data_IF_502857606620
#
_entry.id   IF_502857606620
#
_cell.length_a   1.000
_cell.length_b   1.000
_cell.length_c   1.000
_cell.angle_alpha   90.00
_cell.angle_beta   90.00
_cell.angle_gamma   90.00
#
_symmetry.space_group_name_H-M   'P 1'
#
loop_
_entity.id
_entity.type
_entity.pdbx_description
1 polymer ?
#
# COMPACT_ATOMS: atom_id res chain seq x y z
N UNK A 1 42.04 4.57 -24.76
CA UNK A 1 43.30 4.45 -23.57
C UNK A 1 43.16 5.68 -22.88
N UNK A 2 42.43 7.16 -22.92
CA UNK A 2 41.76 7.73 -21.69
C UNK A 2 41.65 7.12 -20.50
N UNK A 3 40.95 6.34 -20.80
CA UNK A 3 39.86 6.03 -19.27
C UNK A 3 41.15 5.05 -18.37
N UNK A 4 42.39 4.41 -19.07
CA UNK A 4 43.34 3.60 -18.37
C UNK A 4 43.99 4.40 -17.50
N UNK A 5 44.22 5.62 -18.52
CA UNK A 5 45.36 6.92 -18.18
C UNK A 5 44.87 7.72 -17.13
N UNK A 6 43.85 7.42 -17.18
CA UNK A 6 43.08 9.27 -16.15
C UNK A 6 42.53 8.06 -14.84
N UNK A 7 41.48 7.00 -15.29
CA UNK A 7 41.11 6.09 -14.08
C UNK A 7 41.47 5.23 -13.93
N UNK A 8 42.86 5.03 -13.67
CA UNK A 8 43.56 3.55 -13.43
C UNK A 8 43.61 3.06 -11.70
N UNK A 9 42.80 4.01 -10.74
CA UNK A 9 42.71 3.45 -9.38
C UNK A 9 41.54 4.33 -9.11
N UNK A 10 40.49 3.67 -8.03
CA UNK A 10 39.13 4.30 -7.80
C UNK A 10 39.21 5.24 -7.02
N UNK A 11 40.23 6.03 -6.69
CA UNK A 11 40.05 7.36 -6.27
C UNK A 11 40.02 8.56 -7.11
N UNK A 12 39.94 7.93 -8.31
CA UNK A 12 40.71 8.64 -9.71
C UNK A 12 39.52 8.41 -10.85
N UNK A 13 38.61 7.43 -10.36
CA UNK A 13 37.98 6.82 -10.88
C UNK A 13 36.56 7.77 -11.14
N UNK A 14 35.56 8.25 -12.40
CA UNK A 14 34.83 9.31 -12.58
C UNK A 14 33.75 8.56 -12.97
N UNK A 15 34.11 7.44 -13.73
CA UNK A 15 32.98 6.96 -14.52
C UNK A 15 32.57 5.50 -13.42
N UNK A 16 31.40 5.04 -13.59
CA UNK A 16 30.55 4.09 -13.08
C UNK A 16 31.24 2.89 -13.63
N UNK A 17 31.33 2.84 -14.56
CA UNK A 17 31.97 1.11 -15.54
C UNK A 17 33.26 1.29 -15.17
N UNK A 18 34.20 2.32 -14.40
CA UNK A 18 35.35 2.48 -13.83
C UNK A 18 35.69 1.84 -12.58
N UNK A 19 34.19 2.41 -11.87
CA UNK A 19 34.32 2.02 -10.64
C UNK A 19 33.68 0.46 -10.52
N UNK A 20 32.88 -0.09 -11.38
CA UNK A 20 32.77 -1.31 -11.04
C UNK A 20 33.80 -2.17 -11.14
N UNK A 21 34.90 -1.92 -12.21
CA UNK A 21 36.12 -2.68 -12.63
C UNK A 21 36.82 -2.46 -11.47
N UNK A 22 37.03 -1.87 -10.72
CA UNK A 22 37.97 -1.79 -9.61
C UNK A 22 37.28 -2.33 -8.57
N UNK A 23 36.13 -2.45 -8.41
CA UNK A 23 35.16 -3.35 -7.51
C UNK A 23 35.47 -4.67 -7.47
N UNK A 24 35.18 -5.05 -8.64
CA UNK A 24 35.68 -6.18 -9.03
C UNK A 24 36.76 -6.87 -8.43
N UNK A 25 37.85 -6.04 -8.64
CA UNK A 25 38.96 -6.77 -8.24
C UNK A 25 39.48 -7.24 -6.97
N UNK A 26 38.19 -6.48 -5.76
CA UNK A 26 38.09 -6.90 -4.81
C UNK A 26 36.68 -7.69 -4.46
N UNK A 27 36.39 -8.12 -5.48
CA UNK A 27 35.25 -9.35 -5.25
C UNK A 27 34.05 -8.51 -4.61
N UNK A 28 34.25 -7.16 -4.76
CA UNK A 28 32.79 -6.48 -5.07
C UNK A 28 31.89 -6.49 -5.90
N UNK A 29 31.16 -7.52 -5.77
CA UNK A 29 29.72 -7.00 -6.96
C UNK A 29 28.78 -5.58 -7.00
N UNK A 30 29.15 -4.56 -7.49
CA UNK A 30 28.52 -3.13 -7.52
C UNK A 30 26.83 -3.58 -7.44
N UNK A 31 25.98 -3.06 -6.97
CA UNK A 31 24.42 -3.12 -7.22
C UNK A 31 24.35 -2.18 -8.10
N UNK A 32 23.48 -2.37 -9.24
CA UNK A 32 22.91 -1.65 -10.55
C UNK A 32 21.40 -0.88 -9.73
N UNK A 33 21.50 -1.22 -8.73
CA UNK A 33 20.11 -0.28 -8.21
C UNK A 33 18.86 -1.17 -8.16
N UNK A 34 17.63 -0.81 -7.72
CA UNK A 34 16.87 -1.43 -8.18
C UNK A 34 15.60 -0.48 -8.51
N UNK A 35 14.64 -0.86 -9.14
CA UNK A 35 13.37 0.26 -9.78
C UNK A 35 12.48 0.63 -8.76
N UNK A 36 12.08 2.00 -8.45
CA UNK A 36 11.44 2.32 -7.75
C UNK A 36 10.21 1.60 -7.59
N UNK A 37 9.74 1.40 -6.07
CA UNK A 37 8.27 0.77 -5.43
C UNK A 37 7.78 1.86 -5.01
N UNK A 38 6.12 1.48 -5.11
CA UNK A 38 5.52 1.91 -4.18
C UNK A 38 4.07 1.32 -4.15
N UNK A 39 3.35 1.85 -2.84
CA UNK A 39 2.12 1.58 -3.00
C UNK A 39 0.67 2.27 -3.22
N UNK A 40 -0.06 1.40 -4.02
CA UNK A 40 -1.00 2.44 -4.32
C UNK A 40 -2.53 1.69 -3.74
N UNK A 41 -2.95 2.63 -3.20
CA UNK A 41 -4.38 2.46 -2.70
C UNK A 41 -5.16 3.02 -4.05
N UNK A 42 -6.00 1.77 -4.54
CA UNK A 42 -7.17 1.44 -5.10
C UNK A 42 -8.43 1.55 -4.59
N UNK A 43 -9.15 2.63 -4.71
CA UNK A 43 -11.08 2.16 -5.12
C UNK A 43 -11.81 1.53 -5.92
N UNK A 44 -12.54 0.95 -5.50
CA UNK A 44 -13.03 -0.18 -6.18
C UNK A 44 -14.74 -0.06 -6.23
N UNK A 45 -15.45 0.71 -7.48
CA UNK A 45 -17.34 0.87 -7.31
C UNK A 45 -17.90 -0.52 -7.78
N UNK A 46 -17.38 -1.64 -8.09
CA UNK A 46 -17.71 -2.93 -7.63
C UNK A 46 -17.68 -3.71 -7.05
N UNK A 47 -18.21 -4.51 -6.87
CA UNK A 47 -18.98 -5.55 -5.29
C UNK A 47 -16.90 -6.61 -5.65
N UNK A 48 -16.54 -6.96 -6.88
CA UNK A 48 -14.96 -7.58 -6.98
C UNK A 48 -14.53 -7.04 -8.10
N UNK A 49 -13.32 -6.92 -7.97
CA UNK A 49 -12.30 -6.51 -9.11
C UNK A 49 -11.08 -7.49 -9.03
N UNK A 50 -10.77 -8.32 -10.32
CA UNK A 50 -9.40 -8.77 -10.25
C UNK A 50 -8.45 -8.06 -11.15
N UNK A 51 -7.27 -7.25 -10.44
CA UNK A 51 -6.72 -6.62 -11.11
C UNK A 51 -5.29 -7.40 -11.46
N UNK A 52 -4.90 -8.02 -13.18
CA UNK A 52 -4.15 -8.72 -13.32
C UNK A 52 -2.26 -8.55 -13.01
N UNK A 53 -1.38 -9.23 -12.91
CA UNK A 53 -0.08 -8.93 -13.05
C UNK A 53 0.11 -7.71 -14.23
N UNK A 54 1.32 -7.14 -14.15
CA UNK A 54 1.73 -6.00 -14.97
C UNK A 54 0.71 -5.17 -15.58
N UNK A 55 -0.46 -4.71 -15.09
CA UNK A 55 -1.40 -3.77 -15.44
C UNK A 55 -0.06 -2.34 -15.10
N UNK A 56 -0.29 -1.33 -16.25
CA UNK A 56 0.50 -0.35 -15.80
C UNK A 56 -0.39 0.93 -14.93
N UNK A 57 0.55 1.00 -14.75
CA UNK A 57 -0.46 2.65 -13.71
C UNK A 57 0.74 4.18 -14.02
N UNK A 58 -0.19 4.97 -14.30
CA UNK A 58 0.61 6.26 -14.79
C UNK A 58 0.43 7.24 -13.56
N UNK A 59 1.53 7.87 -14.01
CA UNK A 59 1.36 9.23 -12.84
C UNK A 59 0.43 9.99 -13.38
N UNK A 60 -0.15 11.08 -12.74
CA UNK A 60 -1.40 11.64 -13.38
C UNK A 60 -0.82 12.28 -14.31
N UNK A 61 -1.69 12.67 -15.50
CA UNK A 61 -1.83 13.31 -16.67
C UNK A 61 -2.58 14.34 -16.39
N UNK A 62 -2.72 15.81 -16.54
CA UNK A 62 -3.90 17.01 -16.30
C UNK A 62 -4.67 16.42 -17.04
N UNK A 63 -5.98 16.68 -17.51
CA UNK A 63 -7.23 16.56 -18.58
C UNK A 63 -7.27 15.35 -19.33
N UNK A 64 -6.75 14.52 -18.09
CA UNK A 64 -7.62 12.99 -18.45
C UNK A 64 -7.90 12.09 -17.45
N UNK A 65 -8.82 11.84 -17.34
CA UNK A 65 -9.58 10.65 -16.84
C UNK A 65 -8.95 9.86 -15.88
N UNK A 66 -9.19 9.17 -14.64
CA UNK A 66 -7.98 8.47 -13.99
C UNK A 66 -7.84 7.16 -14.39
N UNK A 67 -9.25 6.53 -14.80
CA UNK A 67 -9.38 5.33 -15.82
C UNK A 67 -9.05 5.34 -17.48
N UNK A 68 -7.91 4.97 -17.74
CA UNK A 68 -7.84 4.96 -19.22
C UNK A 68 -7.93 3.87 -19.93
N UNK A 69 -9.12 3.41 -21.46
CA UNK A 69 -9.15 2.41 -21.80
C UNK A 69 -8.02 1.77 -22.94
N UNK A 70 -7.94 0.62 -23.02
CA UNK A 70 -6.78 0.13 -24.19
C UNK A 70 -7.10 0.91 -25.08
N UNK A 71 -6.14 1.06 -26.06
CA UNK A 71 -5.93 1.36 -27.51
C UNK A 71 -7.21 3.25 -27.76
N UNK A 72 -7.50 3.78 -26.63
CA UNK A 72 -8.01 5.29 -26.32
C UNK A 72 -6.95 6.20 -27.10
N UNK A 73 -7.66 6.92 -27.78
CA UNK A 73 -6.62 8.46 -28.16
C UNK A 73 -6.50 8.94 -26.46
N UNK A 74 -7.43 8.66 -25.34
CA UNK A 74 -6.46 9.00 -23.91
C UNK A 74 -5.85 8.48 -23.78
N UNK A 75 -5.53 7.60 -23.84
CA UNK A 75 -4.09 6.51 -23.62
C UNK A 75 -2.96 6.97 -24.34
N UNK A 76 -3.20 7.28 -25.92
CA UNK A 76 -2.24 7.81 -26.60
C UNK A 76 -1.92 9.03 -26.36
N UNK A 77 -2.82 10.28 -25.87
CA UNK A 77 -2.21 11.27 -25.02
C UNK A 77 -1.49 11.23 -24.18
N UNK A 78 -1.81 10.34 -22.81
CA UNK A 78 -1.19 9.95 -21.62
C UNK A 78 0.34 9.45 -22.00
N UNK A 79 0.21 8.29 -22.70
CA UNK A 79 1.64 8.05 -23.38
C UNK A 79 2.73 9.27 -23.94
N UNK A 80 2.39 10.10 -24.94
CA UNK A 80 2.93 11.70 -24.95
C UNK A 80 3.19 12.11 -23.84
N UNK A 81 2.64 12.65 -23.18
CA UNK A 81 3.16 12.90 -21.97
C UNK A 81 4.15 12.50 -21.04
N UNK A 82 4.62 11.25 -21.46
CA UNK A 82 5.78 10.76 -20.66
C UNK A 82 5.50 10.58 -19.27
N UNK A 83 4.78 10.18 -18.72
CA UNK A 83 4.09 9.65 -17.32
C UNK A 83 5.34 8.83 -17.44
N UNK A 84 5.86 8.69 -15.95
CA UNK A 84 6.08 7.85 -15.04
C UNK A 84 5.19 6.49 -15.14
N UNK A 85 5.38 5.45 -15.70
CA UNK A 85 5.20 4.06 -15.64
C UNK A 85 5.27 3.54 -14.83
N UNK A 86 3.97 3.00 -13.49
CA UNK A 86 4.22 1.63 -12.58
C UNK A 86 3.56 0.68 -13.11
N UNK A 87 3.89 -0.70 -12.86
CA UNK A 87 3.47 -1.88 -12.97
C UNK A 87 3.10 -2.76 -11.77
N UNK A 88 1.79 -3.38 -11.87
CA UNK A 88 1.73 -4.24 -10.99
C UNK A 88 2.65 -5.22 -10.40
N UNK A 89 2.67 -5.32 -9.65
CA UNK A 89 3.97 -6.76 -9.21
C UNK A 89 3.45 -8.47 -9.41
N UNK A 90 2.07 -8.01 -9.11
CA UNK A 90 1.19 -9.48 -8.66
C UNK A 90 -0.04 -9.22 -9.27
N UNK A 91 -0.71 -10.24 -9.40
CA UNK A 91 -2.42 -9.85 -9.75
C UNK A 91 -2.84 -9.82 -8.68
N UNK A 92 -3.96 -9.16 -8.18
CA UNK A 92 -4.63 -8.99 -6.95
C UNK A 92 -6.59 -8.77 -6.93
N UNK A 93 -6.93 -9.24 -6.11
CA UNK A 93 -8.11 -9.70 -5.82
C UNK A 93 -8.68 -7.83 -4.90
N UNK A 94 -9.76 -7.70 -5.60
CA UNK A 94 -10.22 -6.02 -4.58
C UNK A 94 -11.51 -6.05 -4.67
N UNK A 95 -12.49 -5.99 -3.57
CA UNK A 95 -13.49 -5.49 -3.06
C UNK A 95 -14.63 -4.49 -2.19
N UNK A 96 -14.96 -4.04 -3.04
CA UNK A 96 -15.91 -2.84 -2.71
C UNK A 96 -15.94 -2.67 -0.68
N UNK A 97 -15.97 -3.90 -0.62
CA UNK A 97 -16.07 -3.91 1.36
C UNK A 97 -14.87 -3.71 1.98
N UNK A 98 -13.79 -3.32 1.20
CA UNK A 98 -11.84 -3.44 1.21
C UNK A 98 -12.27 -1.75 1.33
N UNK A 99 -13.23 -1.20 0.86
CA UNK A 99 -12.30 0.04 0.26
C UNK A 99 -12.50 0.84 1.76
N UNK A 100 -13.01 0.67 2.41
CA UNK A 100 -12.81 1.59 4.01
C UNK A 100 -13.38 0.64 5.26
N UNK A 101 -12.22 0.10 5.69
CA UNK A 101 -12.60 -0.82 7.60
C UNK A 101 -12.62 0.00 8.15
N UNK A 102 -13.23 -0.05 9.48
CA UNK A 102 -13.09 0.54 10.90
C UNK A 102 -12.25 -0.25 11.19
N UNK A 103 -11.97 0.33 12.75
CA UNK A 103 -11.67 -0.58 13.54
C UNK A 103 -12.70 -0.71 14.73
N UNK A 104 -12.20 -1.98 15.13
CA UNK A 104 -13.37 -2.14 16.28
C UNK A 104 -12.73 -2.45 17.36
N UNK A 105 -12.92 -1.19 18.50
CA UNK A 105 -12.67 -0.23 19.74
C UNK A 105 -13.26 -0.97 20.93
N UNK A 106 -13.99 -1.86 21.20
CA UNK A 106 -14.78 -2.82 21.80
C UNK A 106 -15.02 -2.22 22.82
N UNK A 107 -16.00 -0.35 22.38
CA UNK A 107 -16.31 0.21 23.19
C UNK A 107 -15.58 1.62 23.79
N UNK A 108 -14.50 1.41 23.22
CA UNK A 108 -13.61 2.04 24.17
C UNK A 108 -13.65 3.36 22.96
N UNK A 109 -14.30 4.63 23.45
CA UNK A 109 -13.75 5.42 22.29
C UNK A 109 -12.54 6.87 22.10
N UNK A 110 -11.37 5.99 23.27
CA UNK A 110 -10.22 6.70 23.09
C UNK A 110 -9.49 5.50 22.43
N UNK A 111 -9.49 4.59 21.90
CA UNK A 111 -8.62 3.53 21.75
C UNK A 111 -8.12 4.44 20.92
N UNK A 112 -6.80 3.88 20.26
CA UNK A 112 -5.45 4.66 19.83
C UNK A 112 -4.78 3.23 19.23
N UNK A 113 -4.21 2.99 17.82
CA UNK A 113 -3.37 1.84 18.02
C UNK A 113 -1.75 2.48 18.13
N UNK A 114 -1.21 1.56 19.32
CA UNK A 114 0.02 2.40 19.66
C UNK A 114 1.34 1.92 18.75
N UNK A 115 2.04 2.92 18.40
CA UNK A 115 3.19 2.69 18.15
C UNK A 115 4.27 0.87 18.27
N UNK A 116 4.30 0.36 17.35
CA UNK A 116 4.77 -0.74 17.45
C UNK A 116 3.78 -2.21 17.19
N UNK A 117 2.32 -1.50 17.41
CA UNK A 117 1.34 -2.53 17.63
C UNK A 117 1.20 -3.43 16.27
N UNK A 118 1.04 -5.15 16.17
CA UNK A 118 0.95 -5.77 15.05
C UNK A 118 -0.30 -6.45 15.21
N UNK A 119 -1.01 -6.35 15.91
CA UNK A 119 -2.65 -6.70 15.84
C UNK A 119 -3.88 -5.57 16.26
N UNK A 120 -5.03 -5.88 15.17
CA UNK A 120 -6.06 -5.63 15.09
C UNK A 120 -7.14 -5.69 15.35
N UNK A 121 -8.37 -5.26 15.87
CA UNK A 121 -9.43 -5.81 15.42
C UNK A 121 -10.70 -4.90 14.26
N UNK A 122 -11.22 -5.70 13.37
CA UNK A 122 -11.61 -4.63 12.62
C UNK A 122 -13.40 -5.12 12.10
N UNK A 123 -14.22 -4.18 12.19
CA UNK A 123 -15.52 -4.30 11.85
C UNK A 123 -16.15 -5.13 10.85
N UNK A 124 -16.86 -6.12 10.97
CA UNK A 124 -17.40 -6.73 10.24
C UNK A 124 -17.00 -8.44 10.29
N UNK A 125 -16.79 -9.08 9.55
CA UNK A 125 -16.72 -10.40 9.11
C UNK A 125 -16.22 -10.45 7.52
N UNK A 126 -15.10 -10.50 7.59
CA UNK A 126 -14.14 -10.10 6.23
C UNK A 126 -13.55 -11.45 5.98
N UNK A 127 -13.45 -12.36 7.06
CA UNK A 127 -12.73 -13.64 6.61
C UNK A 127 -13.26 -14.51 4.91
N UNK A 128 -13.94 -14.07 4.87
CA UNK A 128 -14.16 -14.64 2.96
C UNK A 128 -13.35 -14.42 2.08
N UNK A 129 -13.23 -12.76 2.39
CA UNK A 129 -12.70 -11.92 1.23
C UNK A 129 -11.33 -11.52 1.54
N UNK A 130 -10.47 -11.59 3.18
CA UNK A 130 -9.48 -11.01 3.72
C UNK A 130 -8.87 -11.96 3.88
N UNK A 131 -7.37 -11.93 3.27
CA UNK A 131 -6.46 -12.88 3.67
C UNK A 131 -5.26 -12.73 3.79
N UNK A 132 -4.47 -13.65 4.85
CA UNK A 132 -2.72 -13.51 4.75
C UNK A 132 -2.54 -13.61 3.27
N UNK A 133 -1.16 -12.61 3.39
CA UNK A 133 -0.94 -11.99 2.79
C UNK A 133 -1.40 -10.23 1.67
N UNK A 134 -2.56 -10.14 1.93
CA UNK A 134 -3.28 -8.78 1.65
C UNK A 134 -2.64 -8.18 2.38
N UNK A 135 -2.54 -6.26 1.60
CA UNK A 135 -2.05 -5.74 2.17
C UNK A 135 -2.80 -4.56 2.44
N UNK A 136 -3.40 -3.87 3.61
CA UNK A 136 -3.65 -2.75 3.99
C UNK A 136 -2.93 -1.33 4.16
N UNK A 137 -3.78 -0.60 3.84
CA UNK A 137 -3.25 0.36 4.27
C UNK A 137 -3.73 1.27 5.57
N UNK A 138 -2.98 1.62 6.55
CA UNK A 138 -3.94 2.55 7.77
C UNK A 138 -3.99 4.17 7.15
N UNK A 139 -4.35 4.86 7.50
CA UNK A 139 -5.08 6.21 7.31
C UNK A 139 -5.58 6.81 8.29
N UNK A 140 -4.80 8.26 8.49
CA UNK A 140 -5.29 9.07 10.06
C UNK A 140 -6.62 9.41 9.17
N UNK A 141 -7.60 9.04 9.64
CA UNK A 141 -8.90 9.74 9.41
C UNK A 141 -9.17 11.28 10.83
N UNK A 142 -8.66 11.30 11.73
CA UNK A 142 -8.67 12.17 12.93
C UNK A 142 -7.69 12.40 13.40
N UNK A 143 -7.25 13.71 13.91
CA UNK A 143 -6.17 14.54 14.48
C UNK A 143 -6.20 13.58 15.95
N UNK A 144 -4.99 12.91 16.20
CA UNK A 144 -5.12 11.92 17.54
C UNK A 144 -4.50 13.27 18.56
N UNK A 145 -4.13 14.53 18.52
CA UNK A 145 -4.23 15.14 19.92
C UNK A 145 -5.84 15.83 19.93
N UNK A 146 -6.65 16.46 18.83
CA UNK A 146 -7.54 17.11 18.80
C UNK A 146 -9.45 16.39 18.45
N UNK A 147 -9.01 15.08 17.85
CA UNK A 147 -10.06 14.49 17.55
C UNK A 147 -10.80 14.72 16.22
N UNK A 148 -10.49 16.25 15.83
CA UNK A 148 -11.48 16.48 14.96
C UNK A 148 -10.22 16.16 13.29
N UNK A 149 -11.47 15.61 12.52
CA UNK A 149 -11.50 16.03 10.77
C UNK A 149 -10.40 16.48 10.08
N UNK A 150 -10.58 17.85 10.13
CA UNK A 150 -10.16 18.78 9.41
C UNK A 150 -8.49 19.08 10.38
N UNK A 151 -7.81 18.74 11.13
CA UNK A 151 -6.23 18.46 11.44
C UNK A 151 -6.11 17.13 11.22
N UNK A 152 -6.79 16.33 10.86
CA UNK A 152 -6.03 14.99 10.36
C UNK A 152 -5.02 15.25 9.34
N UNK A 153 -3.67 14.65 9.53
CA UNK A 153 -2.45 14.42 8.63
C UNK A 153 -2.90 13.46 7.62
N UNK A 154 -3.42 13.53 6.39
CA UNK A 154 -3.72 12.82 5.91
C UNK A 154 -2.44 12.41 4.53
N UNK A 155 -1.11 12.94 4.97
CA UNK A 155 -0.07 11.58 4.25
C UNK A 155 0.72 11.11 5.30
N UNK A 156 -0.06 10.53 6.49
CA UNK A 156 0.61 9.79 7.48
C UNK A 156 -0.61 8.42 7.30
N UNK A 157 0.20 7.38 6.40
CA UNK A 157 -0.10 6.16 5.51
C UNK A 157 1.05 5.40 5.91
N UNK A 158 0.61 3.84 6.53
CA UNK A 158 1.27 2.92 6.62
C UNK A 158 0.81 1.99 5.83
N UNK A 159 1.67 1.51 4.88
CA UNK A 159 1.18 0.19 4.56
C UNK A 159 1.47 -1.05 5.03
N UNK A 160 0.59 -1.84 5.74
CA UNK A 160 0.82 -3.40 6.10
C UNK A 160 0.62 -4.68 5.85
N UNK A 161 1.32 -5.41 5.37
CA UNK A 161 0.79 -7.16 5.09
C UNK A 161 0.17 -7.68 6.38
N UNK A 162 -0.64 -8.16 5.78
CA UNK A 162 -1.61 -9.56 6.87
C UNK A 162 -0.33 -10.71 6.80
N UNK A 163 -0.62 -11.08 8.25
CA UNK A 163 -0.12 -12.43 8.56
C UNK A 163 -1.06 -13.46 9.09
N UNK A 164 -1.99 -13.17 9.07
CA UNK A 164 -3.46 -14.23 9.73
C UNK A 164 -4.43 -12.61 10.07
N UNK A 165 -5.59 -13.85 9.25
CA UNK A 165 -6.92 -13.31 9.18
C UNK A 165 -7.75 -13.98 10.07
N UNK A 166 -8.75 -13.58 11.38
CA UNK A 166 -9.38 -14.67 12.00
C UNK A 166 -10.73 -14.25 12.08
N UNK A 167 -12.09 -14.85 11.65
CA UNK A 167 -12.91 -14.36 12.07
C UNK A 167 -13.18 -14.18 13.72
N UNK A 168 -14.00 -13.33 14.18
CA UNK A 168 -14.28 -13.42 15.63
C UNK A 168 -15.80 -12.41 15.99
N UNK A 169 -16.46 -12.63 17.03
CA UNK A 169 -17.41 -11.93 17.16
C UNK A 169 -17.88 -11.33 18.90
N UNK A 170 -17.89 -10.03 19.18
CA UNK A 170 -18.48 -9.56 20.46
C UNK A 170 -19.25 -10.13 20.74
N UNK A 171 -20.06 -10.82 21.71
CA UNK A 171 -21.39 -11.63 21.86
C UNK A 171 -22.09 -10.51 22.73
N UNK A 172 -21.53 -8.99 23.18
CA UNK A 172 -22.23 -8.09 23.92
C UNK A 172 -22.03 -6.68 23.20
N UNK A 173 -21.69 -6.54 21.96
CA UNK A 173 -21.24 -5.81 21.05
C UNK A 173 -22.45 -5.38 20.68
N UNK A 174 -23.47 -5.57 20.19
CA UNK A 174 -25.32 -5.30 19.63
C UNK A 174 -25.82 -4.84 20.50
N UNK A 175 -25.02 -4.65 22.07
CA UNK A 175 -26.54 -4.23 22.84
C UNK A 175 -25.50 -2.47 22.97
N UNK A 176 -24.91 -2.21 22.42
CA UNK A 176 -23.86 -0.96 22.44
C UNK A 176 -24.22 -0.24 20.83
N UNK A 177 -24.91 -0.67 20.29
CA UNK A 177 -25.58 0.03 19.06
C UNK A 177 -26.65 0.85 18.62
N UNK A 178 -27.33 1.06 18.01
CA UNK A 178 -28.17 2.32 17.74
C UNK A 178 -28.63 1.54 16.43
N UNK A 179 -29.89 1.30 16.66
CA UNK A 179 -30.81 0.92 18.25
C UNK A 179 -30.01 -0.59 18.76
N UNK A 180 -29.89 -0.54 19.86
CA UNK A 180 -29.75 -1.58 20.67
C UNK A 180 -29.93 -3.43 20.73
N UNK A 181 -29.50 -4.16 20.24
CA UNK A 181 -29.64 -5.13 19.68
C UNK A 181 -28.99 -6.43 20.96
N UNK A 182 -29.76 -7.59 20.81
CA UNK A 182 -29.19 -8.83 21.28
C UNK A 182 -28.55 -9.41 20.42
N UNK A 183 -27.84 -9.37 19.13
CA UNK A 183 -27.13 -9.85 18.66
C UNK A 183 -25.53 -9.91 18.83
N UNK A 184 -24.83 -10.77 18.18
CA UNK A 184 -23.32 -10.64 18.43
C UNK A 184 -22.82 -9.64 17.18
N UNK A 185 -21.72 -9.01 17.81
CA UNK A 185 -21.24 -8.07 16.39
C UNK A 185 -20.55 -8.77 15.51
N UNK A 186 -20.61 -9.03 14.45
CA UNK A 186 -19.18 -9.55 13.65
C UNK A 186 -17.81 -8.97 13.68
N UNK A 187 -16.38 -9.48 13.97
CA UNK A 187 -15.64 -8.69 13.70
C UNK A 187 -14.28 -9.75 13.07
N UNK A 188 -13.44 -9.23 12.63
CA UNK A 188 -12.34 -9.79 12.19
C UNK A 188 -10.90 -9.48 12.91
N UNK A 189 -10.47 -10.33 13.40
CA UNK A 189 -8.82 -9.94 13.70
C UNK A 189 -7.58 -10.18 12.86
N UNK A 190 -6.96 -9.34 13.16
CA UNK A 190 -6.07 -8.88 12.09
C UNK A 190 -4.53 -9.10 12.14
N UNK A 191 -3.68 -9.61 12.00
CA UNK A 191 -2.18 -9.66 11.82
C UNK A 191 -1.59 -9.15 11.07
N UNK A 192 -0.35 -8.47 11.41
CA UNK A 192 1.00 -8.30 10.42
C UNK A 192 2.61 -8.69 11.06
N UNK A 193 3.27 -7.98 10.04
CA UNK A 193 4.60 -8.26 10.58
C UNK A 193 4.91 -6.81 10.76
N UNK A 194 5.65 -6.24 11.98
CA UNK A 194 6.25 -5.13 12.51
C UNK A 194 7.16 -4.07 11.19
#
# INVERSE_FOLDING_TARGET
>A
QDAVATEAYLDTARRRVSVRRHARLLDYPMHDGRNARTWVQLRVDVVALALPARTPLLTHVNGLPPQLRPDSPDLARAHRARPVVFETMHAAQFFQAHNELAFYTWGDEGCCLPAGATSATVRGDLSATLSAGDVLVFVEKRSPSTGYRADAALTRRHAVRLTRVTAAGDPLGGRFESPPSANPVAVTEIEWMA
#
